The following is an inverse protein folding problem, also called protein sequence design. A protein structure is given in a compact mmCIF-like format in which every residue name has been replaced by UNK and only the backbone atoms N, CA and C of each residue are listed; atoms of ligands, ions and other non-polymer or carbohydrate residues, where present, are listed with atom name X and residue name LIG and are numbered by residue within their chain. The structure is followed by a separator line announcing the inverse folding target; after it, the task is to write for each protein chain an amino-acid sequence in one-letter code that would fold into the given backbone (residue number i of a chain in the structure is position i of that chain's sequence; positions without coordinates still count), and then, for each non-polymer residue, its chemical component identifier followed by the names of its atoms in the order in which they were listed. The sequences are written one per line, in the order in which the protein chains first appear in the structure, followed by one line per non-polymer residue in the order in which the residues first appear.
data_IF_111647145161
#
_entry.id   IF_111647145161
#
_cell.length_a   1.000
_cell.length_b   1.000
_cell.length_c   1.000
_cell.angle_alpha   90.00
_cell.angle_beta   90.00
_cell.angle_gamma   90.00
#
_symmetry.space_group_name_H-M   'P 1'
#
loop_
_entity.id
_entity.type
_entity.pdbx_description
1 polymer ?
#
# COMPACT_ATOMS: atom_id res chain seq x y z
N UNK A 1 53.40 5.10 -42.38
CA UNK A 1 52.51 5.16 -41.15
C UNK A 1 52.58 6.48 -40.49
N UNK A 2 51.65 7.37 -40.54
CA UNK A 2 51.92 8.67 -39.21
C UNK A 2 50.83 8.24 -37.65
N UNK A 3 52.12 8.11 -37.00
CA UNK A 3 51.92 8.00 -35.84
C UNK A 3 50.54 9.47 -35.17
N UNK A 4 49.23 9.16 -34.94
CA UNK A 4 48.37 9.92 -34.38
C UNK A 4 49.22 10.73 -32.82
N UNK A 5 49.54 11.84 -32.78
CA UNK A 5 50.01 12.27 -31.86
C UNK A 5 48.34 11.93 -31.17
N UNK A 6 48.65 11.74 -29.61
CA UNK A 6 47.66 12.38 -28.74
C UNK A 6 48.33 13.38 -28.39
N UNK A 7 47.92 14.62 -28.49
CA UNK A 7 48.81 15.56 -27.28
C UNK A 7 47.89 15.22 -26.19
N UNK A 8 48.03 15.12 -24.81
CA UNK A 8 47.68 15.35 -23.63
C UNK A 8 47.15 16.13 -23.63
N UNK A 9 45.95 16.48 -24.05
CA UNK A 9 44.88 17.42 -23.52
C UNK A 9 45.21 17.49 -22.09
N UNK A 10 45.60 19.35 -21.37
CA UNK A 10 45.24 18.90 -19.42
C UNK A 10 44.11 19.21 -19.31
N UNK A 11 43.56 18.10 -18.38
CA UNK A 11 42.34 17.66 -17.87
C UNK A 11 41.83 19.09 -17.41
N UNK A 12 40.17 19.28 -18.09
CA UNK A 12 40.24 20.34 -17.60
C UNK A 12 39.16 20.07 -16.19
N UNK A 13 39.78 20.16 -15.18
CA UNK A 13 39.30 20.54 -13.57
C UNK A 13 37.98 21.79 -13.49
N UNK A 14 37.32 21.83 -14.67
CA UNK A 14 36.17 23.16 -14.17
C UNK A 14 35.19 22.34 -15.32
N UNK A 15 35.33 21.30 -15.75
CA UNK A 15 34.46 20.56 -16.71
C UNK A 15 33.67 19.92 -15.89
N UNK A 16 32.18 19.66 -15.71
CA UNK A 16 30.69 19.33 -15.36
C UNK A 16 31.35 17.78 -15.03
N UNK A 17 30.93 17.14 -14.15
CA UNK A 17 30.89 15.99 -14.44
C UNK A 17 29.75 15.40 -14.59
N UNK A 18 29.29 14.26 -15.67
CA UNK A 18 27.60 14.09 -15.85
C UNK A 18 27.38 13.24 -14.37
N UNK A 19 25.48 13.96 -14.20
CA UNK A 19 25.13 13.28 -13.07
C UNK A 19 24.39 11.76 -13.39
N UNK A 20 24.83 10.63 -12.70
CA UNK A 20 24.24 9.24 -13.25
C UNK A 20 23.21 9.37 -12.25
N UNK A 21 21.93 9.45 -12.91
CA UNK A 21 20.71 9.05 -12.33
C UNK A 21 20.36 7.75 -11.84
N UNK A 22 20.90 6.64 -12.81
CA UNK A 22 20.40 5.17 -12.32
C UNK A 22 21.99 3.95 -13.15
N UNK A 23 21.60 3.09 -12.40
CA UNK A 23 23.08 2.27 -13.28
C UNK A 23 22.99 1.47 -14.40
N UNK A 24 21.75 2.03 -14.96
CA UNK A 24 21.57 1.72 -16.56
C UNK A 24 22.13 3.16 -17.39
N UNK A 25 22.41 4.23 -17.17
CA UNK A 25 23.37 5.10 -17.51
C UNK A 25 24.87 4.84 -17.70
N UNK A 26 25.42 3.59 -17.31
CA UNK A 26 26.43 3.45 -17.35
C UNK A 26 27.07 2.38 -18.79
N UNK A 27 25.38 1.47 -18.68
CA UNK A 27 25.49 0.76 -20.24
C UNK A 27 25.43 1.59 -21.55
N UNK A 28 25.25 3.20 -22.08
CA UNK A 28 24.99 3.35 -22.77
C UNK A 28 26.71 4.29 -23.26
N UNK A 29 27.61 3.89 -22.64
CA UNK A 29 28.85 4.97 -22.52
C UNK A 29 30.20 3.34 -23.43
N UNK A 30 29.43 3.06 -24.58
CA UNK A 30 29.95 1.82 -24.88
C UNK A 30 30.76 2.56 -26.54
N UNK A 31 30.27 4.02 -26.46
CA UNK A 31 30.72 4.39 -28.26
C UNK A 31 31.84 5.62 -28.12
N UNK A 32 33.24 5.55 -28.93
CA UNK A 32 33.99 6.50 -28.65
C UNK A 32 33.84 7.93 -28.95
N UNK A 33 33.84 8.88 -28.12
CA UNK A 33 33.91 10.01 -28.79
C UNK A 33 34.26 10.58 -30.29
N UNK A 34 32.93 11.05 -31.30
CA UNK A 34 33.37 11.28 -32.52
C UNK A 34 32.25 12.59 -32.28
N UNK A 35 33.18 13.50 -32.37
CA UNK A 35 32.46 14.94 -32.71
C UNK A 35 31.39 15.16 -33.68
N UNK A 36 30.27 15.50 -34.06
CA UNK A 36 29.53 16.03 -34.66
C UNK A 36 28.24 15.50 -35.49
N UNK A 37 27.65 16.03 -35.11
CA UNK A 37 26.40 16.10 -35.95
C UNK A 37 25.12 14.29 -36.48
N UNK A 38 24.75 14.05 -34.86
CA UNK A 38 23.55 13.17 -34.90
C UNK A 38 22.46 13.77 -34.10
N UNK A 39 22.27 14.86 -34.12
CA UNK A 39 20.75 15.45 -34.06
C UNK A 39 20.14 14.48 -35.03
N UNK A 40 18.73 14.01 -34.69
CA UNK A 40 18.07 13.49 -35.78
C UNK A 40 18.12 11.79 -35.76
N UNK A 41 17.59 11.19 -34.95
CA UNK A 41 16.80 9.72 -35.18
C UNK A 41 16.57 8.99 -34.29
N UNK A 42 14.99 8.96 -34.07
CA UNK A 42 14.38 7.64 -33.29
C UNK A 42 14.08 8.16 -31.91
N UNK A 43 12.70 9.26 -31.62
CA UNK A 43 11.78 8.67 -30.92
C UNK A 43 10.75 9.31 -31.22
N UNK A 44 9.97 9.06 -32.64
CA UNK A 44 8.49 9.09 -33.09
C UNK A 44 7.20 8.29 -32.48
N UNK A 45 6.95 9.09 -31.40
CA UNK A 45 5.35 9.09 -31.58
C UNK A 45 5.14 9.85 -30.08
N UNK A 46 5.03 10.88 -29.75
CA UNK A 46 3.49 11.56 -28.76
C UNK A 46 3.66 13.17 -29.03
N UNK A 47 2.42 13.48 -29.35
CA UNK A 47 1.95 14.80 -29.99
C UNK A 47 2.30 16.03 -29.47
N UNK A 48 2.55 17.03 -30.22
CA UNK A 48 2.57 18.28 -30.56
C UNK A 48 1.98 19.05 -29.37
N UNK A 49 2.48 19.77 -27.88
CA UNK A 49 1.86 20.57 -27.87
C UNK A 49 3.15 21.68 -27.47
N UNK A 50 3.20 22.45 -28.78
CA UNK A 50 4.25 23.66 -29.32
C UNK A 50 3.68 24.72 -27.78
N UNK A 51 4.58 24.88 -26.59
CA UNK A 51 4.49 25.69 -25.88
C UNK A 51 5.68 26.76 -25.90
N UNK A 52 5.44 28.05 -26.63
CA UNK A 52 7.01 29.17 -26.85
C UNK A 52 7.60 29.73 -25.69
N UNK A 53 8.80 29.14 -26.26
CA UNK A 53 9.85 28.71 -25.29
C UNK A 53 10.45 30.71 -24.83
N UNK A 54 9.85 31.04 -23.73
CA UNK A 54 9.87 32.37 -23.14
C UNK A 54 11.56 32.14 -22.35
N UNK A 55 12.80 32.80 -23.05
CA UNK A 55 14.00 33.36 -22.68
C UNK A 55 14.02 33.77 -21.09
N UNK A 56 14.05 33.47 -20.19
CA UNK A 56 14.06 33.86 -18.84
C UNK A 56 15.48 33.37 -18.32
N UNK A 57 16.23 33.69 -17.81
CA UNK A 57 17.77 33.34 -17.13
C UNK A 57 17.28 33.60 -15.42
N UNK A 58 16.64 32.68 -15.29
CA UNK A 58 16.52 32.29 -13.47
C UNK A 58 17.39 31.05 -13.31
N UNK A 59 17.98 30.76 -12.47
CA UNK A 59 18.15 29.43 -11.63
C UNK A 59 17.13 28.88 -11.50
N UNK A 60 16.01 28.71 -12.47
CA UNK A 60 15.07 27.55 -12.24
C UNK A 60 15.41 26.35 -11.16
N UNK A 61 14.96 25.95 -9.74
CA UNK A 61 15.32 24.90 -9.29
C UNK A 61 14.62 23.94 -9.65
N UNK A 62 15.38 22.74 -10.21
CA UNK A 62 14.73 21.40 -11.11
C UNK A 62 14.11 20.79 -9.71
N UNK A 63 12.97 20.87 -10.47
CA UNK A 63 11.72 19.92 -9.52
C UNK A 63 11.88 18.52 -9.66
N UNK A 64 11.90 17.70 -8.85
CA UNK A 64 12.51 16.50 -9.41
C UNK A 64 11.31 15.62 -9.83
N UNK A 65 11.26 14.94 -10.68
CA UNK A 65 10.13 14.25 -11.47
C UNK A 65 10.18 13.28 -10.81
N UNK A 66 8.70 12.77 -10.43
CA UNK A 66 8.55 11.44 -9.68
C UNK A 66 9.04 10.16 -10.80
N UNK A 67 9.59 9.08 -10.75
CA UNK A 67 9.68 8.29 -11.18
C UNK A 67 8.74 6.91 -11.18
N UNK A 68 8.37 6.40 -12.25
CA UNK A 68 6.82 5.31 -12.11
C UNK A 68 7.83 3.90 -12.11
N UNK A 69 7.00 2.94 -12.08
CA UNK A 69 7.49 0.97 -11.90
C UNK A 69 6.35 0.63 -12.20
N UNK A 70 6.88 -0.50 -13.27
CA UNK A 70 6.11 -1.19 -13.30
C UNK A 70 5.25 -2.63 -12.65
N UNK A 71 4.35 -2.47 -12.64
CA UNK A 71 4.10 -3.66 -11.34
C UNK A 71 3.76 -4.99 -12.37
N UNK A 72 4.22 -5.99 -12.05
CA UNK A 72 3.79 -7.11 -12.95
C UNK A 72 2.64 -7.94 -12.57
N UNK A 73 2.04 -7.97 -11.64
CA UNK A 73 0.93 -8.31 -10.95
C UNK A 73 -0.31 -7.53 -11.37
N UNK A 74 -0.54 -6.10 -11.75
CA UNK A 74 -1.24 -5.41 -11.75
C UNK A 74 -2.67 -6.08 -12.63
N UNK A 75 -2.13 -6.33 -13.79
CA UNK A 75 -3.49 -7.35 -14.66
C UNK A 75 -3.90 -8.76 -13.74
N UNK A 76 -3.09 -8.92 -12.77
CA UNK A 76 -4.10 -9.95 -12.44
C UNK A 76 -4.75 -9.34 -11.27
N UNK A 77 -4.24 -8.59 -10.28
CA UNK A 77 -4.61 -8.01 -8.80
C UNK A 77 -5.77 -7.21 -9.81
N UNK A 78 -6.13 -6.55 -10.53
CA UNK A 78 -7.08 -5.62 -11.35
C UNK A 78 -7.83 -6.01 -12.08
N UNK A 79 -8.56 -6.65 -12.55
CA UNK A 79 -9.74 -7.09 -13.50
C UNK A 79 -10.40 -6.06 -13.89
N UNK A 80 -10.71 -6.19 -15.33
CA UNK A 80 -11.08 -5.09 -16.10
C UNK A 80 -12.74 -5.30 -16.13
N UNK A 81 -13.65 -5.23 -15.31
CA UNK A 81 -14.84 -5.79 -15.53
C UNK A 81 -15.74 -4.48 -15.47
N UNK A 82 -15.24 -3.10 -15.08
CA UNK A 82 -16.11 -2.10 -15.48
C UNK A 82 -16.80 -2.02 -17.35
N UNK A 83 -17.84 -1.84 -17.35
CA UNK A 83 -18.62 -1.54 -18.49
C UNK A 83 -19.43 0.10 -18.39
N UNK A 84 -18.61 0.47 -19.27
CA UNK A 84 -19.04 1.80 -19.19
C UNK A 84 -20.46 2.26 -19.51
N UNK A 85 -21.02 3.07 -18.76
CA UNK A 85 -22.52 3.10 -19.27
C UNK A 85 -22.31 4.19 -20.56
N UNK A 86 -23.66 4.72 -21.00
CA UNK A 86 -24.12 5.29 -22.13
C UNK A 86 -24.56 7.04 -21.62
N UNK A 87 -24.80 7.08 -20.37
CA UNK A 87 -25.10 8.46 -19.76
C UNK A 87 -23.96 7.95 -18.47
N UNK A 88 -23.74 9.41 -18.01
CA UNK A 88 -22.96 10.34 -16.58
C UNK A 88 -23.20 9.51 -16.04
N UNK A 89 -21.87 8.96 -15.03
CA UNK A 89 -22.18 8.38 -13.30
C UNK A 89 -22.68 9.49 -12.55
N UNK A 90 -23.70 8.56 -12.27
CA UNK A 90 -24.90 9.43 -10.67
C UNK A 90 -24.38 8.28 -9.76
N UNK A 91 -23.12 8.85 -9.26
CA UNK A 91 -22.28 7.98 -7.72
C UNK A 91 -23.09 8.53 -6.63
N UNK A 92 -23.98 7.56 -5.99
CA UNK A 92 -24.18 7.46 -4.16
C UNK A 92 -23.07 7.13 -3.45
N UNK A 93 -23.14 7.66 -2.40
CA UNK A 93 -21.90 7.20 -1.16
C UNK A 93 -21.59 5.78 -1.51
N UNK A 94 -20.61 5.49 -1.46
CA UNK A 94 -19.36 4.45 -0.93
C UNK A 94 -20.34 3.29 -0.45
N UNK A 95 -20.27 3.83 0.75
CA UNK A 95 -21.36 2.71 2.43
C UNK A 95 -22.59 2.89 1.85
N UNK A 96 -23.17 3.08 0.85
CA UNK A 96 -24.74 3.80 1.11
C UNK A 96 -25.73 2.29 0.80
N UNK A 97 -24.82 1.47 -0.13
CA UNK A 97 -25.11 0.43 -1.02
C UNK A 97 -24.57 -1.57 -0.90
N UNK A 98 -23.62 -1.24 -0.44
CA UNK A 98 -22.65 -2.62 -0.46
C UNK A 98 -22.93 -3.00 0.76
N UNK A 99 -22.76 -3.99 1.29
CA UNK A 99 -23.98 -5.05 2.38
C UNK A 99 -22.47 -4.75 3.24
N UNK A 100 -22.62 -5.75 4.57
CA UNK A 100 -21.79 -5.96 5.63
C UNK A 100 -20.48 -5.65 5.05
N UNK A 101 -19.66 -4.30 5.07
CA UNK A 101 -18.41 -3.91 5.01
C UNK A 101 -17.39 -4.28 5.89
N UNK A 102 -16.43 -5.40 5.33
CA UNK A 102 -15.48 -6.00 6.37
C UNK A 102 -14.28 -5.07 6.12
N UNK A 103 -13.45 -4.50 7.10
CA UNK A 103 -12.58 -3.84 7.07
C UNK A 103 -11.15 -4.54 7.59
N UNK A 104 -11.07 -5.65 7.54
CA UNK A 104 -9.82 -6.33 7.94
C UNK A 104 -9.14 -7.13 6.71
N UNK A 105 -8.25 -7.33 6.26
CA UNK A 105 -7.70 -8.36 5.19
C UNK A 105 -6.31 -8.69 5.89
N UNK A 106 -5.95 -10.13 5.75
CA UNK A 106 -5.59 -11.06 6.05
C UNK A 106 -4.42 -10.64 5.93
N UNK A 107 -3.18 -10.41 7.22
CA UNK A 107 -1.65 -10.14 7.03
C UNK A 107 -1.19 -11.86 6.99
N UNK A 108 0.06 -11.85 6.50
CA UNK A 108 1.28 -13.03 6.33
C UNK A 108 0.72 -13.77 7.64
N UNK A 109 0.84 -13.52 8.62
CA UNK A 109 0.48 -14.68 9.61
C UNK A 109 -0.99 -15.15 9.67
N UNK A 110 -1.64 -14.70 9.46
CA UNK A 110 -3.04 -14.75 9.44
C UNK A 110 -3.35 -15.82 8.13
N UNK A 111 -2.43 -15.65 7.15
CA UNK A 111 -2.32 -16.79 5.47
C UNK A 111 -1.48 -17.59 6.16
N UNK A 112 -0.68 -17.40 6.36
CA UNK A 112 0.47 -19.06 7.14
C UNK A 112 -0.51 -19.81 8.13
N UNK A 113 -1.40 -19.12 8.92
CA UNK A 113 -2.05 -19.87 9.93
C UNK A 113 -3.76 -20.85 9.18
N UNK A 114 -3.71 -20.29 7.94
CA UNK A 114 -5.00 -20.56 7.44
C UNK A 114 -4.93 -21.74 6.19
N UNK A 115 -3.45 -21.39 5.81
CA UNK A 115 -3.14 -22.29 4.44
C UNK A 115 -3.07 -23.15 5.53
N UNK A 116 -1.69 -23.61 6.76
CA UNK A 116 -2.07 -24.37 7.31
C UNK A 116 -3.17 -25.43 8.37
N UNK A 117 -3.86 -24.57 8.97
CA UNK A 117 -5.20 -25.40 9.15
C UNK A 117 -6.21 -25.82 8.26
N UNK A 118 -6.42 -25.43 7.24
CA UNK A 118 -6.86 -25.75 5.54
C UNK A 118 -6.12 -27.28 4.86
N UNK A 119 -5.02 -27.59 5.36
CA UNK A 119 -3.70 -28.24 4.94
C UNK A 119 -4.38 -29.58 4.51
N UNK A 120 -5.35 -30.26 5.26
CA UNK A 120 -6.25 -31.17 5.46
C UNK A 120 -7.18 -31.41 4.59
N UNK A 121 -7.92 -30.65 4.95
CA UNK A 121 -8.86 -30.14 3.97
C UNK A 121 -9.70 -28.46 4.36
N UNK A 122 -9.79 -27.82 3.28
CA UNK A 122 -10.24 -26.98 2.74
C UNK A 122 -11.62 -26.59 3.05
N UNK A 123 -11.74 -26.51 4.58
CA UNK A 123 -13.00 -26.37 5.53
C UNK A 123 -13.61 -24.85 5.47
N UNK A 124 -12.26 -23.88 5.82
CA UNK A 124 -12.64 -22.64 6.06
C UNK A 124 -12.08 -21.11 5.25
N UNK A 125 -13.02 -20.73 4.03
CA UNK A 125 -12.45 -19.72 2.77
C UNK A 125 -12.18 -18.60 3.68
N UNK A 126 -11.34 -17.91 3.05
CA UNK A 126 -10.69 -16.59 3.31
C UNK A 126 -11.50 -15.61 3.95
N UNK A 127 -12.53 -15.05 2.94
CA UNK A 127 -13.69 -14.32 3.35
C UNK A 127 -14.36 -14.23 4.57
N UNK A 128 -14.63 -15.35 4.76
CA UNK A 128 -14.92 -15.68 6.11
C UNK A 128 -14.19 -16.27 7.38
N UNK A 129 -12.68 -16.03 7.43
CA UNK A 129 -11.87 -15.61 8.00
C UNK A 129 -11.46 -14.57 8.64
N UNK A 130 -11.16 -13.46 7.38
CA UNK A 130 -11.47 -12.26 7.64
C UNK A 130 -13.15 -11.39 8.39
N UNK A 131 -14.28 -11.97 7.65
CA UNK A 131 -15.25 -11.47 8.16
C UNK A 131 -15.39 -12.08 9.91
N UNK A 132 -14.47 -13.22 10.54
CA UNK A 132 -14.91 -13.44 11.92
C UNK A 132 -13.60 -12.98 12.57
N UNK A 133 -12.42 -12.60 12.43
CA UNK A 133 -11.70 -11.70 12.89
C UNK A 133 -12.11 -10.37 13.03
N UNK A 134 -12.48 -9.50 11.90
CA UNK A 134 -13.46 -8.14 11.94
C UNK A 134 -14.03 -8.09 13.34
N UNK A 135 -15.07 -9.18 13.07
CA UNK A 135 -16.36 -9.28 14.20
C UNK A 135 -16.25 -9.48 15.60
N UNK A 136 -14.94 -10.44 15.80
CA UNK A 136 -14.31 -10.58 17.42
C UNK A 136 -13.82 -9.36 16.99
N UNK A 137 -12.93 -8.63 16.64
CA UNK A 137 -12.44 -7.42 17.25
C UNK A 137 -13.23 -5.96 17.40
N UNK A 138 -14.51 -6.11 16.74
CA UNK A 138 -15.35 -4.97 17.10
C UNK A 138 -16.57 -5.53 18.38
N UNK A 139 -16.51 -6.71 18.32
CA UNK A 139 -17.01 -7.37 19.80
C UNK A 139 -16.21 -7.17 20.85
N UNK A 140 -15.28 -7.68 20.75
CA UNK A 140 -14.56 -7.14 22.19
C UNK A 140 -13.94 -5.33 22.46
N UNK A 141 -13.76 -4.84 20.97
CA UNK A 141 -14.24 -3.17 21.39
C UNK A 141 -15.20 -2.65 22.26
N UNK A 142 -16.69 -3.25 21.90
CA UNK A 142 -17.71 -2.95 22.22
C UNK A 142 -18.17 -3.87 23.86
N UNK A 143 -17.07 -5.06 24.15
CA UNK A 143 -17.52 -5.20 25.41
C UNK A 143 -16.56 -4.36 26.19
N UNK A 144 -15.31 -3.69 26.03
CA UNK A 144 -14.74 -2.83 26.00
C UNK A 144 -15.12 -1.55 26.86
N UNK A 145 -15.68 -1.08 25.55
CA UNK A 145 -16.38 0.09 25.81
C UNK A 145 -17.57 -0.06 27.35
N UNK A 146 -18.20 -0.84 27.13
CA UNK A 146 -19.19 -1.47 28.37
C UNK A 146 -18.63 -1.53 29.44
N UNK A 147 -17.64 -2.20 29.43
CA UNK A 147 -16.83 -2.16 30.93
C UNK A 147 -16.00 -1.23 31.23
N UNK A 148 -16.56 0.58 30.50
CA UNK A 148 -15.55 1.90 31.27
C UNK A 148 -14.67 1.89 30.67
N UNK A 149 -13.68 0.74 29.79
CA UNK A 149 -11.89 0.34 29.30
C UNK A 149 -12.01 0.96 28.15
N UNK A 150 -12.61 2.46 28.46
CA UNK A 150 -12.05 3.09 27.02
C UNK A 150 -10.49 3.88 27.23
N UNK A 151 -9.96 3.17 26.99
CA UNK A 151 -8.28 3.34 26.81
C UNK A 151 -7.70 3.30 25.85
N UNK A 152 -7.10 4.70 26.12
CA UNK A 152 -6.88 5.54 24.55
C UNK A 152 -5.69 4.50 23.84
N UNK A 153 -5.59 4.13 22.75
CA UNK A 153 -4.60 2.91 22.15
C UNK A 153 -2.55 3.12 22.14
N UNK A 154 -2.79 4.17 23.12
CA UNK A 154 -1.30 5.03 23.06
C UNK A 154 -1.37 4.51 25.20
N UNK A 155 -1.34 3.69 25.59
CA UNK A 155 -1.00 2.80 26.84
C UNK A 155 -0.78 1.47 26.94
N UNK A 156 -1.15 1.25 28.55
CA UNK A 156 -1.28 -0.13 29.12
C UNK A 156 -1.45 -1.28 27.82
N UNK A 157 -1.05 -2.45 28.46
CA UNK A 157 -1.91 -3.46 27.90
C UNK A 157 -3.29 -3.48 27.71
N UNK A 158 -3.52 -3.88 26.05
CA UNK A 158 -5.05 -3.66 25.62
C UNK A 158 -5.91 -4.95 25.70
N UNK A 159 -6.61 -5.51 27.47
CA UNK A 159 -6.86 -6.57 27.51
C UNK A 159 -7.96 -6.87 26.93
N UNK A 160 -8.33 -8.61 26.58
CA UNK A 160 -9.33 -9.21 25.96
C UNK A 160 -10.25 -9.28 26.82
N UNK A 161 -11.31 -8.53 26.87
CA UNK A 161 -12.90 -9.06 27.70
C UNK A 161 -13.47 -10.28 26.57
N UNK A 162 -13.83 -10.22 25.33
CA UNK A 162 -14.50 -10.69 24.79
C UNK A 162 -14.38 -12.42 25.21
N UNK A 163 -15.69 -12.88 25.70
CA UNK A 163 -15.53 -14.45 26.18
C UNK A 163 -16.03 -15.39 25.08
N UNK A 164 -15.30 -16.56 25.31
CA UNK A 164 -16.03 -17.53 23.70
C UNK A 164 -17.47 -17.16 24.10
N UNK A 165 -18.00 -18.03 25.00
CA UNK A 165 -19.59 -17.97 24.83
C UNK A 165 -20.14 -17.21 24.19
N UNK A 166 -19.77 -15.24 24.64
CA UNK A 166 -20.69 -14.21 24.12
C UNK A 166 -20.07 -14.41 22.93
N UNK A 167 -18.42 -14.26 21.84
CA UNK A 167 -18.61 -14.64 20.83
C UNK A 167 -19.47 -15.59 19.90
N UNK A 168 -19.55 -16.95 20.31
CA UNK A 168 -20.40 -18.11 19.62
C UNK A 168 -21.61 -17.18 19.77
N UNK A 169 -22.37 -17.35 21.04
CA UNK A 169 -23.76 -16.34 20.88
C UNK A 169 -23.88 -15.12 19.78
N UNK A 170 -23.27 -14.37 19.65
CA UNK A 170 -23.16 -13.10 18.60
C UNK A 170 -23.02 -13.62 17.29
N UNK A 171 -22.40 -14.16 17.10
CA UNK A 171 -21.58 -14.90 16.10
C UNK A 171 -22.49 -16.24 15.54
N UNK A 172 -23.35 -16.27 15.88
CA UNK A 172 -24.19 -17.62 15.56
C UNK A 172 -24.71 -17.90 14.38
N UNK A 173 -24.79 -16.78 13.53
CA UNK A 173 -25.74 -16.32 12.56
C UNK A 173 -24.97 -16.72 11.59
N UNK A 174 -23.34 -16.55 11.49
CA UNK A 174 -22.43 -17.24 10.42
C UNK A 174 -22.64 -18.75 10.32
N UNK A 175 -23.26 -19.22 10.94
CA UNK A 175 -23.31 -21.17 10.55
C UNK A 175 -21.88 -21.16 10.04
N UNK A 176 -21.11 -21.23 11.72
CA UNK A 176 -19.82 -22.18 11.69
C UNK A 176 -20.14 -23.15 12.32
N UNK A 177 -18.98 -24.41 11.78
CA UNK A 177 -18.92 -25.40 12.80
C UNK A 177 -18.23 -24.80 14.28
N UNK A 178 -18.81 -25.48 15.50
CA UNK A 178 -18.40 -25.32 16.52
C UNK A 178 -16.68 -25.51 16.70
N UNK A 179 -16.16 -26.08 16.44
CA UNK A 179 -14.90 -26.56 15.94
C UNK A 179 -13.57 -25.74 15.42
N UNK A 180 -14.16 -25.43 14.39
CA UNK A 180 -13.83 -24.28 12.96
C UNK A 180 -13.77 -23.19 14.20
N UNK A 181 -15.03 -22.17 14.86
CA UNK A 181 -14.77 -21.38 15.42
C UNK A 181 -13.95 -21.47 16.54
N UNK A 182 -13.63 -22.29 17.19
CA UNK A 182 -13.28 -22.44 18.38
C UNK A 182 -11.82 -22.23 18.51
N UNK A 183 -11.17 -23.13 16.86
CA UNK A 183 -9.95 -22.77 16.30
C UNK A 183 -9.50 -21.01 16.23
N UNK A 184 -10.48 -20.39 15.44
CA UNK A 184 -9.86 -19.47 15.11
C UNK A 184 -10.35 -18.23 16.46
N UNK A 185 -11.45 -18.60 17.62
CA UNK A 185 -11.56 -17.55 18.34
C UNK A 185 -10.19 -17.39 19.38
N UNK A 186 -9.44 -18.66 19.58
CA UNK A 186 -8.20 -18.93 20.41
C UNK A 186 -6.88 -18.47 19.48
N UNK A 187 -6.70 -18.57 18.13
CA UNK A 187 -5.70 -18.02 17.19
C UNK A 187 -6.15 -16.70 17.13
N UNK A 188 -7.61 -15.62 16.96
CA UNK A 188 -7.15 -14.49 17.53
C UNK A 188 -7.29 -13.78 18.59
N UNK A 189 -7.34 -14.87 19.82
CA UNK A 189 -7.21 -14.42 21.37
C UNK A 189 -5.73 -14.33 21.67
N UNK A 190 -5.19 -15.41 21.34
CA UNK A 190 -3.87 -15.56 21.57
C UNK A 190 -2.99 -14.19 20.80
N UNK A 191 -3.50 -13.96 19.30
CA UNK A 191 -2.62 -13.04 18.55
C UNK A 191 -2.76 -11.91 18.90
N UNK A 192 -4.11 -11.34 19.60
CA UNK A 192 -4.42 -10.06 21.11
C UNK A 192 -3.75 -10.00 21.34
N UNK A 193 -3.61 -10.83 22.85
CA UNK A 193 -2.95 -11.21 23.80
C UNK A 193 -1.65 -11.11 23.90
N UNK A 194 -1.20 -11.96 22.49
CA UNK A 194 0.72 -11.48 22.12
C UNK A 194 0.98 -9.90 21.83
N UNK A 195 -0.35 -9.11 20.98
CA UNK A 195 -0.08 -7.88 20.49
C UNK A 195 -0.16 -6.80 21.47
N UNK A 196 -1.33 -6.97 21.93
CA UNK A 196 -1.80 -5.81 23.43
C UNK A 196 -1.87 -4.79 22.84
N UNK A 197 -2.44 -4.86 21.29
CA UNK A 197 -2.87 -4.06 20.59
C UNK A 197 -4.26 -4.22 20.23
N UNK A 198 -5.25 -3.50 19.32
CA UNK A 198 -5.99 -3.90 18.37
C UNK A 198 -5.60 -4.20 16.98
N UNK A 199 -5.84 -5.38 16.63
CA UNK A 199 -5.37 -5.83 15.02
C UNK A 199 -6.06 -4.72 14.11
N UNK A 200 -7.21 -4.27 14.31
CA UNK A 200 -7.32 -2.88 12.98
C UNK A 200 -6.79 -1.92 13.10
N UNK A 201 -5.82 -1.69 12.15
CA UNK A 201 -5.19 -0.42 12.65
C UNK A 201 -5.96 0.59 12.09
N UNK A 202 -5.83 1.90 12.80
CA UNK A 202 -6.54 3.39 12.98
C UNK A 202 -5.91 4.45 12.76
N UNK A 203 -6.35 5.40 12.13
CA UNK A 203 -5.69 6.31 11.94
C UNK A 203 -5.44 7.28 13.16
N UNK A 204 -4.42 7.59 13.80
CA UNK A 204 -3.95 8.26 14.78
C UNK A 204 -4.50 9.64 14.53
N UNK A 205 -5.58 10.74 15.63
CA UNK A 205 -6.61 11.36 15.17
C UNK A 205 -5.43 12.43 16.82
N UNK A 206 -4.61 13.12 16.11
CA UNK A 206 -3.66 14.07 16.79
C UNK A 206 -4.52 14.91 17.93
N UNK A 207 -5.25 15.02 18.79
CA UNK A 207 -6.34 16.05 19.52
C UNK A 207 -5.77 17.03 19.51
N UNK A 208 -5.50 18.42 18.50
CA UNK A 208 -4.78 19.44 18.73
C UNK A 208 -5.68 20.45 19.42
N UNK A 209 -5.03 20.29 20.78
CA UNK A 209 -5.81 20.94 21.66
C UNK A 209 -5.78 22.07 21.44
N UNK A 210 -6.64 22.87 21.24
CA UNK A 210 -7.09 24.31 20.75
C UNK A 210 -6.97 24.96 22.28
N UNK A 211 -6.63 25.30 22.56
CA UNK A 211 -6.97 26.62 24.47
C UNK A 211 -7.73 28.21 23.48
N UNK A 212 -8.91 27.50 24.57
CA UNK A 212 -10.26 28.40 24.19
C UNK A 212 -9.25 29.54 25.35
N UNK A 213 -9.19 30.62 24.53
CA UNK A 213 -8.67 31.89 25.08
C UNK A 213 -9.76 32.54 25.91
N UNK A 214 -9.18 32.67 27.28
CA UNK A 214 -10.78 33.66 27.77
C UNK A 214 -10.51 35.12 27.52
#
# INVERSE_FOLDING_TARGET
MSRLSFRPRPLDIHKKLPIVKSVKDFEDDDTPTTTRNSQILRFAAEADIEVPQVSSKKSAAEIPTPQFVVVDTYERDYSRTFGQPTSYLRARGARAEIGEFIEYDLDNEDEDWLQEFNRERKILPAEKFETILFKLEVLDHKARERAGIITPTLGPPVPVLLTFDAAVEALQSLSIKYGVFQSIYNYWKEKRERWQKPVLRRLQVSRIFVPLRS
#
